data_IF_830692455407
#
_entry.id   IF_830692455407
#
_cell.length_a   1.000
_cell.length_b   1.000
_cell.length_c   1.000
_cell.angle_alpha   90.00
_cell.angle_beta   90.00
_cell.angle_gamma   90.00
#
_symmetry.space_group_name_H-M   'P 1'
#
loop_
_entity.id
_entity.type
_entity.pdbx_description
1 polymer ?
#
# COMPACT_ATOMS: atom_id res chain seq x y z
N UNK A 1 4.43 -15.09 23.10
CA UNK A 1 3.82 -14.66 22.33
C UNK A 1 3.86 -16.31 21.80
N UNK A 2 3.02 -16.92 21.08
CA UNK A 2 3.47 -17.82 20.27
C UNK A 2 3.52 -17.68 19.20
N UNK A 3 4.51 -18.91 18.97
CA UNK A 3 5.56 -18.77 17.29
C UNK A 3 4.21 -18.73 16.44
N UNK A 4 4.12 -17.42 15.38
CA UNK A 4 3.13 -16.98 14.32
C UNK A 4 3.97 -18.35 13.02
N UNK A 5 3.28 -18.98 12.41
CA UNK A 5 2.94 -19.80 11.54
C UNK A 5 2.32 -20.26 10.46
N UNK A 6 0.85 -20.18 10.53
CA UNK A 6 -0.81 -20.32 9.64
C UNK A 6 -0.58 -18.84 9.49
N UNK A 7 -0.74 -18.52 7.92
CA UNK A 7 -1.21 -16.77 7.65
C UNK A 7 -2.16 -17.39 6.82
N UNK A 8 -3.57 -16.73 7.41
CA UNK A 8 -4.58 -16.34 5.99
C UNK A 8 -4.43 -14.58 5.45
N UNK A 9 -4.44 -15.23 3.67
CA UNK A 9 -3.96 -13.79 2.88
C UNK A 9 -5.67 -13.66 2.64
N UNK A 10 -5.98 -12.59 2.58
CA UNK A 10 -7.11 -11.72 1.81
C UNK A 10 -6.44 -10.93 0.81
N UNK A 11 -7.25 -11.00 -0.66
CA UNK A 11 -6.67 -10.18 -1.79
C UNK A 11 -5.63 -10.91 -2.19
N UNK A 12 -5.22 -12.44 -1.84
CA UNK A 12 -3.44 -12.68 -2.83
C UNK A 12 -3.91 -12.77 -3.84
N UNK A 13 -4.69 -12.71 -5.14
CA UNK A 13 -4.35 -12.21 -6.17
C UNK A 13 -4.04 -10.87 -6.73
N UNK A 14 -3.78 -9.83 -5.68
CA UNK A 14 -4.09 -8.36 -6.17
C UNK A 14 -2.11 -8.66 -6.06
N UNK A 15 -1.97 -7.00 -6.29
CA UNK A 15 -0.22 -6.90 -5.96
C UNK A 15 0.15 -7.14 -5.17
N UNK A 16 0.36 -6.53 -4.25
CA UNK A 16 0.72 -7.23 -2.36
C UNK A 16 0.55 -8.98 -2.43
N UNK A 17 -0.48 -9.36 -2.82
CA UNK A 17 -1.04 -10.66 -2.50
C UNK A 17 -0.29 -11.65 -3.08
N UNK A 18 0.37 -11.29 -4.75
CA UNK A 18 1.13 -11.98 -6.02
C UNK A 18 3.01 -11.59 -5.28
N UNK A 19 3.08 -11.21 -4.75
CA UNK A 19 4.38 -10.41 -3.99
C UNK A 19 4.35 -11.53 -2.63
N UNK A 20 3.80 -11.11 -1.65
CA UNK A 20 3.87 -11.71 -0.32
C UNK A 20 3.75 -13.17 -0.15
N UNK A 21 2.37 -13.69 -1.20
CA UNK A 21 2.37 -15.44 -1.04
C UNK A 21 3.93 -15.85 -1.12
N UNK A 22 4.38 -16.08 -2.44
CA UNK A 22 5.84 -16.93 -2.50
C UNK A 22 6.78 -16.31 -1.51
N UNK A 23 6.90 -14.98 -0.99
CA UNK A 23 7.78 -14.68 0.19
C UNK A 23 7.98 -14.99 1.67
N UNK A 24 5.78 -15.32 1.76
CA UNK A 24 5.86 -15.91 2.92
C UNK A 24 5.84 -17.63 3.06
N UNK A 25 5.69 -18.13 2.32
CA UNK A 25 6.27 -19.39 1.56
C UNK A 25 8.13 -19.69 1.39
N UNK A 26 8.55 -18.98 1.33
CA UNK A 26 10.03 -19.37 1.43
C UNK A 26 10.43 -19.31 2.38
N UNK A 27 9.66 -17.88 3.79
CA UNK A 27 10.27 -17.81 4.48
C UNK A 27 9.72 -19.08 5.90
N UNK A 28 9.17 -20.04 5.31
CA UNK A 28 8.70 -21.38 6.10
C UNK A 28 7.21 -21.50 6.44
N UNK A 29 6.22 -20.54 6.17
CA UNK A 29 5.04 -19.80 6.97
C UNK A 29 3.84 -20.91 5.78
N UNK A 30 2.60 -21.37 6.99
CA UNK A 30 2.13 -22.25 6.23
C UNK A 30 0.84 -21.35 5.60
N UNK A 31 0.98 -21.26 4.42
CA UNK A 31 -0.44 -19.95 3.52
C UNK A 31 -1.72 -20.79 3.03
N UNK A 32 -2.50 -19.54 4.29
CA UNK A 32 -3.77 -19.78 3.56
C UNK A 32 -4.52 -18.84 2.67
N UNK A 33 -5.06 -18.93 1.05
CA UNK A 33 -5.43 -18.12 0.67
C UNK A 33 -6.56 -18.14 0.64
N UNK A 34 -7.75 -16.93 1.23
CA UNK A 34 -8.73 -16.79 1.41
C UNK A 34 -9.60 -15.97 -0.40
N UNK A 35 -9.58 -16.75 -0.88
CA UNK A 35 -10.50 -15.75 -2.00
C UNK A 35 -11.68 -15.58 -1.69
N UNK A 36 -12.30 -15.08 -2.92
CA UNK A 36 -13.77 -14.42 -3.27
C UNK A 36 -14.13 -15.79 -3.70
N UNK A 37 -16.19 -16.18 -3.67
CA UNK A 37 -16.52 -17.13 -3.99
C UNK A 37 -15.97 -17.29 -5.57
N UNK A 38 -16.30 -15.77 -6.04
CA UNK A 38 -16.58 -15.62 -7.56
C UNK A 38 -15.09 -15.84 -8.54
N UNK A 39 -14.11 -15.78 -7.49
CA UNK A 39 -12.41 -15.98 -8.01
C UNK A 39 -12.01 -17.14 -9.10
N UNK A 40 -11.66 -16.57 -9.95
CA UNK A 40 -10.92 -17.85 -11.07
C UNK A 40 -9.52 -17.66 -10.98
N UNK A 41 -8.69 -16.98 -9.57
CA UNK A 41 -7.67 -16.45 -10.20
C UNK A 41 -6.51 -17.71 -9.67
N UNK A 42 -5.20 -18.09 -10.38
CA UNK A 42 -4.34 -19.25 -10.01
C UNK A 42 -3.15 -18.46 -8.75
N UNK A 43 -2.88 -19.50 -8.21
CA UNK A 43 -1.89 -19.53 -6.91
C UNK A 43 -0.82 -20.33 -7.18
N UNK A 44 0.61 -20.11 -6.38
CA UNK A 44 1.80 -21.03 -6.30
C UNK A 44 1.42 -22.18 -5.61
N UNK A 45 1.95 -22.86 -6.30
CA UNK A 45 1.73 -24.30 -5.26
C UNK A 45 2.48 -24.00 -3.75
N UNK A 46 1.70 -24.72 -3.16
CA UNK A 46 2.12 -25.23 -1.47
C UNK A 46 1.17 -23.90 -0.89
N UNK A 47 0.07 -23.34 -1.17
CA UNK A 47 -0.97 -22.97 -0.27
C UNK A 47 -2.13 -23.89 -0.14
N UNK A 48 -2.90 -23.59 0.70
CA UNK A 48 -4.09 -24.06 0.57
C UNK A 48 -4.93 -22.48 0.45
N UNK A 49 -6.36 -23.05 -0.81
CA UNK A 49 -6.88 -22.15 -1.12
C UNK A 49 -8.62 -22.21 -0.29
N UNK A 50 -9.26 -21.30 0.27
CA UNK A 50 -10.71 -21.56 0.74
C UNK A 50 -11.46 -20.48 0.48
N UNK A 51 -12.69 -20.71 0.42
CA UNK A 51 -13.34 -19.66 -0.45
C UNK A 51 -14.55 -18.44 0.57
N UNK A 52 -14.36 -17.78 0.95
CA UNK A 52 -15.35 -16.34 1.68
C UNK A 52 -15.41 -15.76 1.34
N UNK A 53 -16.36 -14.55 1.32
CA UNK A 53 -16.80 -13.00 1.33
C UNK A 53 -16.51 -12.66 2.43
N UNK A 54 -16.01 -11.21 1.93
CA UNK A 54 -15.37 -10.48 2.88
C UNK A 54 -16.71 -9.93 4.08
N UNK A 55 -17.91 -10.18 3.97
CA UNK A 55 -19.64 -9.30 4.12
C UNK A 55 -20.08 -10.95 4.75
N UNK A 56 -19.48 -11.97 4.73
CA UNK A 56 -20.37 -13.22 5.26
C UNK A 56 -19.05 -13.63 6.71
N UNK A 57 -20.17 -13.03 7.77
CA UNK A 57 -19.22 -13.48 8.87
C UNK A 57 -18.54 -14.93 9.64
N UNK A 58 -20.14 -15.42 9.00
CA UNK A 58 -19.96 -16.92 9.79
C UNK A 58 -18.90 -17.63 8.91
N UNK A 59 -19.06 -17.54 7.49
CA UNK A 59 -17.88 -18.39 6.55
C UNK A 59 -16.55 -17.50 7.12
N UNK A 60 -16.23 -16.83 7.11
CA UNK A 60 -15.00 -15.88 7.16
C UNK A 60 -14.42 -16.58 8.51
N UNK A 61 -15.31 -16.45 10.12
CA UNK A 61 -15.06 -17.02 10.58
C UNK A 61 -14.63 -18.79 10.79
N UNK A 62 -14.93 -19.26 10.13
CA UNK A 62 -15.05 -20.76 10.05
C UNK A 62 -13.74 -20.68 9.21
N UNK A 63 -13.53 -20.31 7.94
CA UNK A 63 -11.95 -20.57 7.08
C UNK A 63 -11.14 -19.90 8.07
N UNK A 64 -11.20 -18.93 9.01
CA UNK A 64 -9.90 -18.37 9.70
C UNK A 64 -9.48 -19.22 11.07
N UNK A 65 -10.44 -20.37 11.55
CA UNK A 65 -10.01 -21.32 12.50
C UNK A 65 -8.39 -21.96 12.13
N UNK A 66 -7.73 -21.99 13.50
CA UNK A 66 -6.71 -22.82 13.27
C UNK A 66 -5.56 -21.49 12.67
N UNK A 67 -5.56 -20.34 12.00
CA UNK A 67 -4.45 -19.15 11.58
C UNK A 67 -4.18 -18.19 12.49
N UNK A 68 -2.56 -18.13 12.93
CA UNK A 68 -2.07 -17.52 13.94
C UNK A 68 -2.25 -16.04 12.98
N UNK A 69 -2.15 -15.87 11.77
CA UNK A 69 -2.36 -14.54 11.30
C UNK A 69 -3.13 -14.36 10.46
N UNK A 70 -3.85 -12.90 9.91
CA UNK A 70 -4.12 -12.65 8.74
C UNK A 70 -3.80 -11.10 8.53
N UNK A 71 -3.65 -11.44 6.72
CA UNK A 71 -3.13 -9.92 6.16
C UNK A 71 -4.25 -9.75 4.97
N UNK A 72 -4.19 -8.35 5.33
CA UNK A 72 -5.52 -8.13 4.46
C UNK A 72 -4.59 -7.03 3.42
N UNK A 73 -4.69 -7.90 2.35
CA UNK A 73 -4.21 -8.09 0.76
C UNK A 73 -4.81 -7.01 -0.06
N UNK A 74 -5.94 -6.64 0.26
CA UNK A 74 -7.03 -6.35 -0.77
C UNK A 74 -6.85 -4.80 -0.95
N UNK A 75 -7.72 -4.35 -2.04
CA UNK A 75 -8.07 -2.54 -2.78
C UNK A 75 -8.70 -2.31 -1.58
N UNK A 76 -8.34 -1.38 -1.27
CA UNK A 76 -9.11 0.03 -0.83
C UNK A 76 -10.55 -0.30 -0.48
N UNK A 77 -11.67 -0.08 -1.46
CA UNK A 77 -12.41 -0.33 -2.23
C UNK A 77 -12.82 -1.23 -0.72
N UNK A 78 -12.38 -2.20 -0.52
CA UNK A 78 -12.80 -3.45 0.35
C UNK A 78 -12.90 -3.13 1.94
N UNK A 79 -12.26 -2.27 2.54
CA UNK A 79 -12.07 -1.85 3.49
C UNK A 79 -12.91 -0.91 4.16
N UNK A 80 -14.52 -1.05 3.55
CA UNK A 80 -15.66 -0.92 3.90
C UNK A 80 -16.47 -2.36 4.89
N UNK A 81 -15.61 -3.68 4.43
CA UNK A 81 -15.92 -5.11 5.15
C UNK A 81 -14.98 -4.97 7.12
N UNK A 82 -14.42 -4.04 7.11
CA UNK A 82 -13.64 -4.31 8.45
C UNK A 82 -13.99 -4.79 9.35
N UNK A 83 -14.92 -3.85 10.17
CA UNK A 83 -15.86 -4.57 11.02
C UNK A 83 -15.71 -6.11 10.99
N UNK A 84 -16.31 -6.60 10.04
CA UNK A 84 -16.77 -7.96 9.74
C UNK A 84 -15.58 -9.07 9.51
N UNK A 85 -14.60 -8.45 8.91
CA UNK A 85 -13.53 -9.20 9.06
C UNK A 85 -12.59 -8.87 10.29
N UNK A 86 -12.54 -8.55 10.78
CA UNK A 86 -11.86 -7.94 12.67
C UNK A 86 -12.71 -8.73 13.77
N UNK A 87 -14.19 -8.68 13.27
CA UNK A 87 -15.07 -9.85 14.34
C UNK A 87 -14.86 -11.01 13.90
N UNK A 88 -14.22 -11.65 13.01
CA UNK A 88 -14.20 -12.77 11.92
C UNK A 88 -12.90 -13.35 13.09
N UNK A 89 -11.89 -12.72 12.57
CA UNK A 89 -10.70 -12.94 13.22
C UNK A 89 -10.78 -13.32 14.86
N UNK A 90 -11.04 -12.48 15.30
CA UNK A 90 -11.35 -12.37 16.86
C UNK A 90 -11.55 -13.54 16.76
N UNK A 91 -13.16 -14.01 16.62
CA UNK A 91 -13.87 -14.69 16.76
C UNK A 91 -12.89 -16.42 16.53
N UNK A 92 -12.19 -16.61 15.30
CA UNK A 92 -11.64 -17.34 15.37
C UNK A 92 -10.32 -17.58 15.56
N UNK A 93 -9.51 -16.55 16.56
CA UNK A 93 -8.67 -16.93 17.45
C UNK A 93 -7.28 -15.95 16.98
N UNK A 94 -7.60 -15.37 15.75
CA UNK A 94 -6.34 -14.95 15.24
C UNK A 94 -5.37 -14.02 15.80
N UNK A 95 -3.89 -13.88 16.46
CA UNK A 95 -3.39 -13.24 17.20
C UNK A 95 -2.84 -11.81 16.49
N UNK A 96 -2.61 -12.10 14.96
CA UNK A 96 -2.02 -11.29 14.10
C UNK A 96 -2.92 -10.36 13.33
N UNK A 97 -2.55 -9.35 12.64
CA UNK A 97 -3.37 -8.64 11.65
C UNK A 97 -2.50 -7.80 10.88
N UNK A 98 -2.23 -7.68 9.73
CA UNK A 98 -1.61 -6.99 9.00
C UNK A 98 -2.58 -5.73 8.62
N UNK A 99 -3.07 -4.94 8.61
CA UNK A 99 -4.19 -4.27 7.68
C UNK A 99 -3.80 -3.91 6.30
N UNK A 100 -4.97 -3.41 5.03
CA UNK A 100 -4.90 -2.84 3.77
C UNK A 100 -4.04 -1.27 3.62
N UNK A 101 -2.70 -1.55 4.22
CA UNK A 101 -2.73 -0.09 3.88
C UNK A 101 -1.37 -0.22 2.97
N UNK A 102 -0.39 -0.39 2.84
CA UNK A 102 0.86 -0.83 1.60
C UNK A 102 0.57 0.29 0.29
N UNK A 103 0.28 1.97 0.94
CA UNK A 103 0.15 2.87 0.39
C UNK A 103 1.27 4.23 1.00
N UNK A 104 0.82 5.03 0.69
CA UNK A 104 1.07 6.71 1.48
C UNK A 104 0.94 6.59 2.89
N UNK A 105 1.13 7.81 3.74
CA UNK A 105 0.68 7.86 4.84
C UNK A 105 -0.99 7.99 5.09
N UNK A 106 -1.63 7.20 5.28
CA UNK A 106 -3.17 7.22 6.07
C UNK A 106 -2.97 7.79 7.37
N UNK A 107 -2.20 7.73 7.67
CA UNK A 107 -1.92 8.48 9.31
C UNK A 107 -1.63 9.56 9.66
N UNK A 108 -1.08 10.30 8.68
CA UNK A 108 -0.45 11.68 8.67
C UNK A 108 -1.75 12.64 9.33
N UNK A 109 -1.62 13.48 10.31
CA UNK A 109 -1.95 14.40 10.91
C UNK A 109 -3.23 14.98 10.18
N UNK A 110 -2.55 15.18 8.58
CA UNK A 110 -3.73 16.27 7.42
C UNK A 110 -4.25 15.07 6.44
N UNK A 111 -4.52 13.56 6.95
CA UNK A 111 -4.98 12.76 6.11
C UNK A 111 -6.53 12.92 5.39
N UNK A 112 -7.24 13.39 6.77
CA UNK A 112 -8.81 13.73 6.18
C UNK A 112 -8.65 14.60 5.31
N UNK A 113 -7.92 15.40 5.32
CA UNK A 113 -8.29 16.68 4.21
C UNK A 113 -8.14 16.67 3.03
N UNK A 114 -7.65 15.17 2.43
CA UNK A 114 -7.55 14.66 0.85
C UNK A 114 -9.16 14.07 0.34
N UNK A 115 -9.65 13.03 1.40
CA UNK A 115 -10.59 12.44 1.13
C UNK A 115 -10.15 11.18 0.77
N UNK A 116 -9.23 10.44 0.14
CA UNK A 116 -8.89 9.41 -0.38
C UNK A 116 -8.33 8.26 1.04
N UNK A 117 -8.20 9.02 1.91
CA UNK A 117 -7.49 7.84 2.71
C UNK A 117 -9.17 7.48 3.77
N UNK A 118 -10.40 8.25 3.57
CA UNK A 118 -11.27 7.98 4.21
C UNK A 118 -11.74 6.74 4.81
N UNK A 119 -12.04 5.79 3.33
CA UNK A 119 -12.01 4.47 3.91
C UNK A 119 -10.97 3.63 4.69
N UNK A 120 -9.62 4.11 4.72
CA UNK A 120 -9.16 3.36 5.24
C UNK A 120 -8.72 3.75 6.94
N UNK A 121 -9.18 5.08 7.13
CA UNK A 121 -9.16 5.69 8.07
C UNK A 121 -10.25 5.60 8.84
N UNK A 122 -11.20 5.15 8.34
CA UNK A 122 -12.63 4.08 9.16
C UNK A 122 -12.47 2.86 9.02
N UNK A 123 -12.12 2.38 8.31
CA UNK A 123 -11.64 0.93 8.62
C UNK A 123 -10.51 0.86 9.73
N UNK A 124 -9.77 1.38 10.10
CA UNK A 124 -8.41 1.58 11.17
C UNK A 124 -9.11 1.95 12.25
N UNK A 125 -10.05 2.78 12.55
CA UNK A 125 -11.12 3.33 13.77
C UNK A 125 -11.72 2.17 14.19
N UNK A 126 -12.45 1.77 13.14
CA UNK A 126 -13.40 0.33 13.69
C UNK A 126 -12.28 -0.91 14.40
N UNK A 127 -11.20 -1.33 13.43
CA UNK A 127 -10.05 -1.86 14.26
C UNK A 127 -9.66 -1.85 15.94
N UNK A 128 -9.30 -0.95 15.65
CA UNK A 128 -8.70 -0.08 16.82
C UNK A 128 -9.97 -0.15 18.43
N UNK A 129 -11.03 0.27 17.74
CA UNK A 129 -12.56 -0.26 18.41
C UNK A 129 -12.98 -1.37 18.74
N UNK A 130 -12.79 -2.34 17.67
CA UNK A 130 -12.95 -3.86 18.49
C UNK A 130 -11.81 -4.29 19.14
N UNK A 131 -10.61 -4.10 18.81
CA UNK A 131 -8.93 -4.30 19.41
C UNK A 131 -8.62 -3.75 21.59
N UNK A 132 -9.41 -2.67 21.25
CA UNK A 132 -9.46 -1.63 22.67
C UNK A 132 -9.45 -2.42 23.94
N UNK A 133 -10.46 -3.25 24.10
CA UNK A 133 -10.58 -4.29 25.22
C UNK A 133 -9.53 -4.39 25.84
N UNK A 134 -8.78 -4.98 27.17
CA UNK A 134 -7.82 -5.28 27.92
C UNK A 134 -7.72 -6.76 27.54
N UNK A 135 -6.52 -7.10 27.35
CA UNK A 135 -6.39 -8.82 27.32
C UNK A 135 -6.84 -9.36 26.11
N UNK A 136 -7.28 -8.02 24.73
CA UNK A 136 -7.59 -8.96 23.63
C UNK A 136 -6.20 -9.25 22.80
N UNK A 137 -5.69 -10.15 22.20
CA UNK A 137 -5.15 -11.17 21.69
C UNK A 137 -5.38 -10.52 20.28
N UNK A 138 -5.56 -10.27 19.69
CA UNK A 138 -5.57 -9.65 18.30
C UNK A 138 -5.13 -8.62 18.17
N UNK A 139 -3.95 -8.54 17.93
CA UNK A 139 -2.65 -7.27 17.67
C UNK A 139 -2.42 -6.62 16.09
N UNK A 140 -2.42 -5.80 15.83
CA UNK A 140 -2.30 -5.39 14.61
C UNK A 140 -1.33 -4.68 14.17
N UNK A 141 -0.75 -4.57 12.88
CA UNK A 141 0.29 -3.44 12.53
C UNK A 141 -0.73 -2.92 10.90
N UNK A 142 0.21 -1.71 10.83
CA UNK A 142 -0.39 -1.21 9.42
C UNK A 142 1.20 -0.83 8.56
N UNK A 143 1.43 -1.10 7.82
CA UNK A 143 2.73 -0.47 6.74
C UNK A 143 2.58 -0.12 5.71
N UNK A 144 3.26 1.03 6.01
CA UNK A 144 3.55 2.19 4.62
C UNK A 144 4.79 2.07 4.28
N UNK A 145 4.59 1.52 3.20
CA UNK A 145 5.65 1.68 2.46
C UNK A 145 5.90 2.48 1.12
N UNK A 146 5.18 3.74 1.00
CA UNK A 146 5.11 4.77 0.06
C UNK A 146 4.18 4.37 -1.07
N UNK A 147 5.22 5.09 -1.90
CA UNK A 147 4.24 4.94 -3.82
C UNK A 147 5.30 3.34 -4.51
N UNK A 148 4.82 2.38 -5.13
CA UNK A 148 5.31 1.67 -5.53
C UNK A 148 5.98 2.27 -6.91
N UNK A 149 7.30 2.01 -6.98
CA UNK A 149 7.59 3.17 -8.40
C UNK A 149 7.70 2.10 -9.47
N UNK A 150 8.19 0.79 -9.47
CA UNK A 150 8.72 -0.04 -10.24
C UNK A 150 6.96 -0.58 -10.68
N UNK A 151 6.36 -0.89 -9.87
CA UNK A 151 4.67 -1.18 -10.18
C UNK A 151 4.27 -0.20 -11.16
N UNK A 152 4.35 1.13 -10.88
CA UNK A 152 3.42 2.38 -11.43
C UNK A 152 4.04 2.69 -12.59
N UNK A 153 5.25 2.50 -12.63
CA UNK A 153 6.36 2.82 -14.28
C UNK A 153 5.81 1.81 -14.71
N UNK A 154 5.47 0.63 -14.60
CA UNK A 154 5.06 -0.39 -15.45
C UNK A 154 4.13 -0.61 -15.82
N UNK A 155 2.89 0.05 -14.66
CA UNK A 155 1.42 -0.21 -15.02
C UNK A 155 1.34 1.31 -15.80
N UNK A 156 2.09 2.69 -16.02
CA UNK A 156 1.73 3.71 -16.86
C UNK A 156 0.88 4.66 -15.22
N UNK A 157 0.70 4.53 -14.13
CA UNK A 157 0.12 4.68 -13.13
C UNK A 157 1.03 5.52 -12.02
N UNK A 158 2.68 5.85 -12.65
CA UNK A 158 3.48 6.87 -11.59
C UNK A 158 3.59 8.10 -12.67
N UNK A 159 4.15 9.18 -12.29
CA UNK A 159 4.35 10.30 -13.06
C UNK A 159 5.82 10.14 -13.81
N UNK A 160 6.19 8.69 -14.04
CA UNK A 160 7.63 8.70 -15.29
C UNK A 160 6.42 7.47 -16.03
N UNK A 161 6.33 8.06 -17.59
CA UNK A 161 5.94 7.29 -18.76
C UNK A 161 6.64 6.83 -19.36
N UNK A 162 7.21 6.11 -18.95
CA UNK A 162 8.12 5.16 -19.89
C UNK A 162 7.82 4.85 -21.55
N UNK A 163 6.53 4.75 -21.94
CA UNK A 163 5.90 4.41 -23.27
C UNK A 163 6.10 5.67 -23.97
N UNK A 164 5.67 6.92 -23.28
CA UNK A 164 5.83 8.22 -23.86
C UNK A 164 6.73 9.29 -23.28
N UNK A 165 8.05 8.36 -22.18
CA UNK A 165 8.96 8.94 -22.22
C UNK A 165 8.65 10.70 -22.15
N UNK A 166 7.53 10.63 -20.66
CA UNK A 166 6.93 12.02 -19.85
C UNK A 166 7.08 12.01 -18.85
N UNK A 167 8.03 12.68 -17.73
CA UNK A 167 8.22 12.67 -16.86
C UNK A 167 7.26 14.56 -16.37
N UNK A 168 6.10 13.93 -15.50
CA UNK A 168 5.15 14.99 -15.03
C UNK A 168 5.90 15.37 -13.34
N UNK A 169 6.05 16.74 -13.60
CA UNK A 169 6.91 17.59 -12.69
C UNK A 169 5.67 18.31 -12.32
N UNK A 170 5.05 17.78 -10.74
CA UNK A 170 3.98 18.83 -10.17
C UNK A 170 4.46 19.87 -9.55
N UNK A 171 4.35 21.19 -9.01
CA UNK A 171 4.72 21.95 -7.99
C UNK A 171 6.13 22.76 -8.69
N UNK A 172 6.93 22.36 -7.82
CA UNK A 172 8.46 22.93 -8.10
C UNK A 172 9.10 21.94 -8.84
N UNK A 173 9.22 20.30 -7.86
CA UNK A 173 9.53 19.11 -8.18
C UNK A 173 10.51 19.12 -7.12
N UNK A 174 10.80 19.81 -6.70
CA UNK A 174 12.43 19.55 -5.29
C UNK A 174 11.72 19.05 -3.94
N UNK A 175 10.27 18.61 -4.02
CA UNK A 175 9.84 18.22 -2.83
C UNK A 175 9.89 16.31 -3.22
N UNK A 176 10.35 15.73 -1.44
CA UNK A 176 11.29 14.38 -1.74
C UNK A 176 9.54 13.66 -1.42
N UNK A 177 9.41 12.54 -2.32
CA UNK A 177 8.53 11.41 -1.62
C UNK A 177 9.29 10.28 -1.63
N UNK A 178 8.55 9.71 -0.42
CA UNK A 178 9.17 7.70 -0.18
C UNK A 178 8.55 6.94 -1.28
N UNK A 179 9.52 6.57 -1.80
CA UNK A 179 9.10 5.52 -2.93
C UNK A 179 9.26 3.74 -2.30
N UNK A 180 9.28 3.34 -3.17
CA UNK A 180 9.80 1.71 -2.70
C UNK A 180 9.53 0.97 -3.77
N UNK A 181 9.66 -0.40 -3.64
CA UNK A 181 9.59 -1.40 -5.04
C UNK A 181 8.37 -2.28 -4.32
N UNK A 182 7.42 -2.88 -5.02
CA UNK A 182 6.08 -3.67 -4.47
C UNK A 182 6.68 -4.72 -3.81
N UNK A 183 7.99 -4.93 -3.64
CA UNK A 183 8.60 -6.14 -3.23
C UNK A 183 9.25 -5.72 -1.75
N UNK A 184 8.90 -4.74 -1.31
CA UNK A 184 9.56 -4.38 0.28
C UNK A 184 8.44 -4.40 0.88
N UNK A 185 7.36 -4.16 0.42
CA UNK A 185 5.94 -5.01 0.81
C UNK A 185 5.52 -6.33 1.28
N UNK A 186 6.19 -6.93 0.33
CA UNK A 186 6.24 -8.39 1.11
C UNK A 186 7.52 -8.94 2.02
N UNK A 187 8.71 -8.27 2.13
CA UNK A 187 9.39 -8.55 2.89
C UNK A 187 9.63 -7.92 4.20
N UNK A 188 8.44 -6.77 4.15
CA UNK A 188 8.42 -6.29 5.61
C UNK A 188 6.73 -6.85 6.23
N UNK A 189 6.21 -7.66 5.66
CA UNK A 189 5.43 -8.80 5.59
C UNK A 189 5.88 -9.57 6.77
N UNK A 190 6.67 -10.15 5.95
CA UNK A 190 7.97 -11.33 6.30
C UNK A 190 8.27 -11.26 7.85
N UNK A 191 9.29 -9.68 7.84
CA UNK A 191 9.89 -9.36 8.92
C UNK A 191 8.65 -9.07 9.88
N UNK A 192 7.85 -8.36 10.18
CA UNK A 192 6.43 -8.30 10.82
C UNK A 192 6.08 -9.17 11.42
N UNK A 193 5.66 -10.49 10.88
CA UNK A 193 5.33 -11.96 11.22
C UNK A 193 6.52 -12.40 12.21
N UNK A 194 7.53 -12.24 11.70
CA UNK A 194 8.43 -13.09 12.95
C UNK A 194 9.09 -12.04 13.94
N UNK A 195 8.52 -10.94 14.03
CA UNK A 195 8.82 -10.36 14.93
C UNK A 195 7.34 -9.83 15.68
N UNK A 196 6.51 -10.58 16.09
CA UNK A 196 5.41 -9.82 16.18
C UNK A 196 4.91 -8.96 17.36
N UNK A 197 5.89 -8.98 18.57
CA UNK A 197 6.08 -7.92 19.90
C UNK A 197 6.30 -7.06 19.74
N UNK A 198 7.17 -7.03 18.23
CA UNK A 198 8.31 -5.20 18.35
C UNK A 198 7.11 -4.75 17.59
N UNK A 199 6.21 -5.27 16.67
CA UNK A 199 5.17 -4.33 15.72
C UNK A 199 3.80 -4.52 15.93
N UNK A 200 4.02 -4.60 17.45
CA UNK A 200 2.37 -4.63 18.36
C UNK A 200 2.01 -3.29 17.97
N UNK A 201 0.77 -3.83 17.51
CA UNK A 201 -0.30 -2.20 17.45
C UNK A 201 0.29 -1.11 16.81
N UNK A 202 1.27 -0.96 16.13
CA UNK A 202 1.90 0.25 15.34
C UNK A 202 1.70 0.43 14.22
N UNK A 203 1.84 1.29 13.45
CA UNK A 203 2.27 1.69 12.05
C UNK A 203 4.06 1.83 11.93
N UNK A 204 4.49 0.97 10.44
CA UNK A 204 5.47 0.54 10.09
C UNK A 204 5.66 1.32 8.98
N UNK A 205 6.85 2.39 9.14
CA UNK A 205 6.86 3.52 7.79
C UNK A 205 8.63 2.13 7.46
N UNK A 206 8.49 2.03 5.76
CA UNK A 206 9.61 1.58 5.26
C UNK A 206 9.44 2.46 3.84
N UNK A 207 10.80 2.74 3.39
CA UNK A 207 10.74 3.07 2.56
C UNK A 207 11.81 2.42 1.23
N UNK A 208 12.43 2.51 -0.06
CA UNK A 208 13.59 2.00 -0.43
C UNK A 208 14.37 3.12 -0.38
N UNK A 209 13.75 4.56 -1.54
CA UNK A 209 14.38 5.57 -1.38
C UNK A 209 13.62 6.93 -0.82
N UNK A 210 13.96 7.75 -1.00
CA UNK A 210 13.61 9.56 -0.93
C UNK A 210 13.90 10.56 -1.89
N UNK A 211 13.03 10.72 -3.04
CA UNK A 211 13.28 11.61 -3.76
C UNK A 211 12.51 12.37 -4.86
N UNK A 212 13.18 13.40 -5.21
CA UNK A 212 12.21 14.26 -5.85
C UNK A 212 12.06 14.42 -7.44
N UNK A 213 11.11 14.48 -7.97
CA UNK A 213 11.17 14.58 -9.61
C UNK A 213 12.06 15.26 -10.02
N UNK A 214 12.42 16.31 -9.47
CA UNK A 214 14.08 16.97 -10.12
C UNK A 214 15.18 16.26 -10.06
N UNK A 215 15.30 14.73 -8.88
CA UNK A 215 16.24 14.14 -8.66
C UNK A 215 15.90 12.99 -10.11
N UNK A 216 14.63 12.53 -10.17
CA UNK A 216 14.18 11.79 -10.70
C UNK A 216 14.77 12.25 -12.65
N UNK A 217 14.30 13.35 -12.77
CA UNK A 217 15.03 13.66 -13.99
C UNK A 217 16.28 13.76 -14.17
N UNK A 218 17.26 13.91 -13.20
CA UNK A 218 18.72 14.05 -13.73
C UNK A 218 18.77 12.37 -13.57
N UNK A 219 18.32 12.14 -12.81
CA UNK A 219 18.83 10.23 -13.55
C UNK A 219 18.73 9.40 -14.41
N UNK A 220 17.41 9.89 -14.80
CA UNK A 220 17.14 9.65 -16.46
C UNK A 220 17.96 9.88 -17.30
N UNK A 221 17.86 11.63 -17.31
CA UNK A 221 18.85 11.88 -17.98
C UNK A 221 20.70 11.52 -18.12
N UNK A 222 20.61 11.14 -17.04
CA UNK A 222 21.76 10.42 -17.31
C UNK A 222 21.99 8.96 -17.93
N UNK A 223 21.08 7.89 -17.23
CA UNK A 223 20.77 6.86 -18.00
C UNK A 223 20.34 6.88 -19.27
N UNK A 224 19.74 7.48 -20.10
CA UNK A 224 19.28 7.54 -21.11
C UNK A 224 20.49 7.99 -22.46
N UNK A 225 21.59 8.20 -22.23
CA UNK A 225 22.29 8.72 -22.98
C UNK A 225 22.74 9.75 -23.88
N UNK A 226 21.63 10.57 -23.95
CA UNK A 226 20.95 11.79 -24.72
C UNK A 226 19.60 11.74 -25.26
N UNK A 227 18.65 10.24 -25.17
CA UNK A 227 17.65 10.37 -25.45
C UNK A 227 16.80 11.29 -24.83
N UNK A 228 16.12 11.93 -25.22
CA UNK A 228 15.08 13.31 -24.62
C UNK A 228 13.94 12.78 -24.30
N UNK A 229 13.59 12.48 -23.03
CA UNK A 229 12.83 13.17 -21.95
C UNK A 229 11.71 14.36 -22.01
N UNK A 230 10.23 14.49 -22.28
CA UNK A 230 9.93 15.31 -22.10
C UNK A 230 9.14 15.73 -20.94
N UNK A 231 9.44 16.76 -20.53
CA UNK A 231 9.09 17.02 -18.47
C UNK A 231 7.72 17.88 -18.82
N UNK A 232 6.94 17.57 -18.51
CA UNK A 232 5.46 18.29 -18.54
C UNK A 232 5.29 18.74 -17.02
N UNK A 233 5.34 20.07 -16.80
CA UNK A 233 5.16 20.81 -16.08
C UNK A 233 3.63 20.95 -15.49
N UNK A 234 3.37 20.91 -14.16
CA UNK A 234 1.76 20.82 -13.71
C UNK A 234 1.77 21.67 -12.00
N UNK A 235 1.18 23.11 -12.32
CA UNK A 235 0.88 23.73 -11.29
C UNK A 235 0.12 22.76 -10.50
N UNK A 236 0.72 22.66 -9.02
CA UNK A 236 0.15 21.44 -8.36
C UNK A 236 -1.02 22.85 -7.55
N UNK A 237 -1.34 23.40 -7.48
CA UNK A 237 -2.27 24.41 -6.60
C UNK A 237 -3.33 24.31 -7.29
N UNK A 238 -3.39 24.62 -8.79
CA UNK A 238 -4.37 24.35 -9.78
C UNK A 238 -4.84 23.09 -9.65
N UNK A 239 -4.04 21.94 -9.60
CA UNK A 239 -4.46 20.63 -9.71
C UNK A 239 -5.16 20.12 -8.39
N UNK A 240 -4.72 20.80 -7.43
CA UNK A 240 -5.45 20.69 -6.55
C UNK A 240 -6.62 21.10 -6.17
N UNK A 241 -6.87 22.06 -6.62
CA UNK A 241 -8.19 22.86 -6.60
C UNK A 241 -9.18 22.16 -7.83
N UNK A 242 -8.95 21.28 -9.09
CA UNK A 242 -9.73 21.06 -9.81
C UNK A 242 -9.53 19.62 -8.84
N UNK A 243 -8.47 18.70 -8.31
CA UNK A 243 -9.09 17.57 -7.39
C UNK A 243 -10.29 17.66 -6.89
N UNK A 244 -10.13 18.78 -6.12
CA UNK A 244 -11.46 19.21 -4.89
C UNK A 244 -12.78 19.00 -5.46
N UNK A 245 -12.79 20.07 -6.62
CA UNK A 245 -13.93 20.09 -7.71
C UNK A 245 -14.58 19.13 -7.78
N UNK A 246 -13.76 18.35 -8.87
CA UNK A 246 -13.71 16.76 -9.28
C UNK A 246 -14.47 15.86 -8.27
N UNK A 247 -14.02 15.72 -6.95
CA UNK A 247 -14.44 15.01 -5.68
C UNK A 247 -15.49 15.43 -5.16
N UNK A 248 -15.95 16.77 -5.16
CA UNK A 248 -17.76 17.14 -4.81
C UNK A 248 -18.30 17.13 -5.95
N UNK A 249 -17.83 16.96 -7.09
CA UNK A 249 -18.76 16.96 -8.34
C UNK A 249 -19.56 15.17 -7.98
N UNK A 250 -18.24 14.18 -7.89
CA UNK A 250 -18.32 12.64 -7.73
C UNK A 250 -19.13 12.67 -6.05
N UNK A 251 -19.20 13.39 -5.04
CA UNK A 251 -20.32 13.54 -4.00
C UNK A 251 -21.42 13.88 -4.57
N UNK A 252 -21.12 15.10 -5.15
CA UNK A 252 -23.46 15.17 -5.29
C UNK A 252 -23.52 14.25 -6.45
N UNK A 253 -23.08 13.61 -7.18
CA UNK A 253 -23.46 12.69 -8.29
C UNK A 253 -23.61 11.09 -7.70
N UNK A 254 -23.55 11.15 -5.96
CA UNK A 254 -23.34 9.77 -5.51
C UNK A 254 -22.49 8.83 -5.55
N UNK A 255 -21.45 9.25 -6.41
CA UNK A 255 -20.69 7.69 -6.33
C UNK A 255 -20.26 7.31 -5.46
N UNK A 256 -20.27 5.96 -5.61
CA UNK A 256 -20.30 5.11 -4.10
C UNK A 256 -18.23 4.49 -4.54
N UNK A 257 -18.15 4.43 -5.51
CA UNK A 257 -16.92 3.84 -5.71
C UNK A 257 -15.50 5.08 -6.29
N UNK A 258 -15.23 5.53 -5.51
CA UNK A 258 -14.12 6.56 -6.49
C UNK A 258 -12.26 6.05 -6.89
N UNK A 259 -12.36 4.81 -6.48
CA UNK A 259 -10.88 4.18 -6.57
C UNK A 259 -10.50 4.56 -7.93
N UNK A 260 -11.27 4.48 -8.96
CA UNK A 260 -10.92 4.67 -10.66
C UNK A 260 -11.22 6.17 -10.95
N UNK A 261 -11.87 7.12 -10.01
CA UNK A 261 -12.38 8.54 -10.68
C UNK A 261 -11.34 9.30 -10.66
N UNK A 262 -10.97 10.29 -11.57
CA UNK A 262 -10.24 11.07 -12.09
C UNK A 262 -9.75 12.15 -10.50
N UNK A 263 -10.71 12.51 -10.50
CA UNK A 263 -10.71 13.14 -8.47
C UNK A 263 -9.85 12.33 -7.93
N UNK A 264 -10.54 10.76 -7.25
CA UNK A 264 -9.44 10.18 -6.84
C UNK A 264 -7.88 9.98 -6.69
N UNK A 265 -7.80 9.98 -8.32
CA UNK A 265 -5.95 9.61 -8.63
C UNK A 265 -5.56 11.20 -8.52
N UNK A 266 -5.98 12.29 -8.87
CA UNK A 266 -5.58 13.38 -8.65
C UNK A 266 -5.33 13.98 -7.35
N UNK A 267 -6.51 13.50 -6.35
CA UNK A 267 -5.98 13.46 -4.48
C UNK A 267 -4.95 12.61 -4.18
N UNK A 268 -5.10 11.63 -4.74
CA UNK A 268 -3.66 10.68 -4.59
C UNK A 268 -2.26 11.67 -4.58
N UNK A 269 -1.85 11.95 -6.26
CA UNK A 269 -1.29 12.93 -6.49
C UNK A 269 -1.25 14.24 -5.34
N UNK A 270 -2.13 14.75 -5.25
CA UNK A 270 -1.97 15.96 -4.02
C UNK A 270 -1.25 15.53 -2.27
N UNK A 271 -1.75 14.01 -2.19
CA UNK A 271 -1.24 13.81 -1.24
C UNK A 271 0.38 13.63 -1.45
N UNK A 272 1.23 13.51 -2.43
CA UNK A 272 2.52 13.43 -2.54
C UNK A 272 2.98 14.60 -3.16
N UNK A 273 2.62 15.59 -3.63
CA UNK A 273 3.13 17.01 -3.84
C UNK A 273 3.12 18.28 -3.70
N UNK A 274 1.94 18.07 -2.38
CA UNK A 274 1.87 19.67 -1.69
C UNK A 274 3.03 20.44 -1.56
N UNK A 275 4.02 20.43 -1.64
CA UNK A 275 5.00 21.69 -1.29
C UNK A 275 5.32 21.87 -0.27
N UNK A 276 4.68 21.23 0.85
CA UNK A 276 4.94 21.55 2.29
C UNK A 276 5.03 20.08 3.03
N UNK A 277 5.09 19.29 2.25
CA UNK A 277 5.30 17.84 2.96
C UNK A 277 3.73 17.68 4.02
N UNK A 278 2.61 18.51 3.99
CA UNK A 278 1.37 18.27 4.55
C UNK A 278 0.89 16.83 4.68
N UNK A 279 0.95 16.25 3.99
CA UNK A 279 0.48 14.54 4.37
C UNK A 279 1.75 13.40 4.15
N UNK A 280 2.63 13.91 4.87
CA UNK A 280 3.61 13.16 5.11
C UNK A 280 4.09 12.40 4.09
N UNK A 281 4.15 12.60 2.35
CA UNK A 281 4.57 12.16 1.51
C UNK A 281 6.34 11.59 1.59
N UNK A 282 7.19 12.55 2.14
CA UNK A 282 8.44 11.98 3.12
C UNK A 282 8.27 11.82 4.40
N UNK A 283 8.57 10.64 4.78
CA UNK A 283 8.36 10.31 6.29
C UNK A 283 9.79 9.69 6.23
N UNK A 284 10.42 9.95 5.90
CA UNK A 284 12.26 9.11 6.20
C UNK A 284 11.95 9.67 7.66
N UNK A 285 11.76 10.73 8.40
CA UNK A 285 12.04 10.79 9.75
C UNK A 285 11.08 10.05 10.45
N UNK A 286 9.94 9.24 10.29
CA UNK A 286 9.11 7.90 10.67
C UNK A 286 10.00 6.76 10.50
N UNK A 287 10.55 6.51 9.12
CA UNK A 287 10.71 5.24 9.18
C UNK A 287 11.50 4.24 9.52
N UNK A 288 11.78 3.20 10.12
CA UNK A 288 12.23 2.12 10.90
C UNK A 288 13.56 1.90 10.34
N UNK A 289 14.58 2.01 11.49
CA UNK A 289 15.59 2.11 11.41
C UNK A 289 16.72 1.15 10.81
N UNK A 290 17.53 1.43 9.84
CA UNK A 290 18.06 -0.16 9.27
C UNK A 290 17.23 -0.17 7.23
N UNK A 291 16.49 0.32 7.12
CA UNK A 291 15.85 0.55 6.13
C UNK A 291 16.20 1.77 5.02
N UNK A 292 15.97 1.35 3.88
CA UNK A 292 16.37 2.49 2.93
C UNK A 292 17.49 1.73 1.86
N UNK A 293 17.83 2.69 0.96
CA UNK A 293 18.87 2.11 0.10
C UNK A 293 19.46 3.07 -0.61
N UNK A 294 20.99 2.97 -1.13
CA UNK A 294 21.45 4.01 -1.31
C UNK A 294 21.37 4.12 -3.26
N UNK A 295 20.88 5.85 -3.52
CA UNK A 295 20.34 6.70 -4.42
C UNK A 295 21.13 5.76 -6.05
N UNK A 296 22.09 5.40 -5.37
CA UNK A 296 23.07 4.37 -7.27
C UNK A 296 22.44 3.19 -7.27
N UNK A 297 21.55 2.36 -6.35
CA UNK A 297 20.74 1.66 -6.47
C UNK A 297 19.23 1.91 -7.18
N UNK A 298 19.09 2.58 -6.99
CA UNK A 298 17.81 3.51 -8.02
C UNK A 298 17.80 3.94 -9.31
N UNK A 299 19.16 4.50 -9.44
CA UNK A 299 19.65 4.83 -10.36
C UNK A 299 19.38 3.19 -11.77
N UNK A 300 20.51 2.33 -11.21
CA UNK A 300 20.56 0.74 -11.65
C UNK A 300 19.19 0.43 -11.99
N UNK A 301 17.99 0.22 -10.80
CA UNK A 301 16.63 -0.34 -11.24
C UNK A 301 15.76 0.39 -12.48
N UNK A 302 16.01 1.79 -12.37
CA UNK A 302 15.03 2.90 -13.32
C UNK A 302 16.06 2.42 -14.55
N UNK A 303 17.34 2.26 -14.55
CA UNK A 303 18.09 1.50 -16.11
C UNK A 303 17.72 0.54 -16.58
N UNK A 304 17.18 -0.56 -15.66
CA UNK A 304 16.32 -1.88 -16.39
C UNK A 304 14.64 -1.55 -16.39
N UNK A 305 13.93 -0.73 -15.43
CA UNK A 305 13.01 -0.83 -15.31
C UNK A 305 12.56 0.51 -17.18
N UNK A 306 12.85 1.03 -17.21
CA UNK A 306 12.87 2.20 -18.55
C UNK A 306 13.71 1.34 -20.00
N UNK A 307 14.70 0.07 -19.51
CA UNK A 307 15.20 -0.07 -20.87
C UNK A 307 16.27 0.13 -21.64
N UNK A 308 16.92 0.42 -20.40
CA UNK A 308 18.58 1.37 -21.00
C UNK A 308 19.85 -0.05 -20.58
N UNK A 309 20.73 -0.02 -21.26
CA UNK A 309 21.58 -1.13 -20.78
C UNK A 309 22.64 -0.99 -20.90
#
# INVERSE_FOLDING_TARGET
MSSIKNIAVLGAAGNVGKTSVPALLSAGFVVTIIARPESTATYPEGVTVKKASYDDLETLTEVLKGQDALIEAFNPAAAEHQSIIVRAALAAGVQRLITPEFSTDSFSAHAEEVGIFEPKQKAQKELEELTSAPGCILSWTAIIPGAWFDWGIEGGFFWIDKKQKTITRFGSGNQKVSISRLQLSAETIVTVLQNPGKYRNRVVYVADYAVSTNEFISIINEISSGEEWKVVDVDIEEFKKEGFRLWDEDTKNGVKTRLFTKAYTMLGTVALFDEENRYDADYTYKQEPGTGRPIESLKEELKKLLGYN
#
